data_IF_406001197267
#
_entry.id   IF_406001197267
#
_cell.length_a   1.000
_cell.length_b   1.000
_cell.length_c   1.000
_cell.angle_alpha   90.00
_cell.angle_beta   90.00
_cell.angle_gamma   90.00
#
_symmetry.space_group_name_H-M   'P 1'
#
loop_
_entity.id
_entity.type
_entity.pdbx_description
1 polymer ?
#
# COMPACT_ATOMS: atom_id res chain seq x y z
N UNK A 1 -4.65 -33.27 -16.10
CA UNK A 1 -4.03 -33.27 -14.66
C UNK A 1 -4.34 -31.57 -14.32
N UNK A 2 -5.08 -30.97 -13.55
CA UNK A 2 -5.68 -29.75 -13.63
C UNK A 2 -4.68 -29.08 -12.22
N UNK A 3 -3.60 -28.19 -12.32
CA UNK A 3 -2.73 -27.34 -11.23
C UNK A 3 -3.46 -26.45 -10.91
N UNK A 4 -4.50 -26.89 -9.67
CA UNK A 4 -4.70 -25.40 -9.00
C UNK A 4 -3.30 -24.81 -8.65
N UNK A 5 -2.90 -23.80 -8.97
CA UNK A 5 -2.15 -22.93 -8.11
C UNK A 5 -2.82 -22.19 -7.44
N UNK A 6 -2.32 -22.34 -5.87
CA UNK A 6 -3.06 -21.58 -4.56
C UNK A 6 -2.15 -20.79 -4.46
N UNK A 7 -2.21 -19.13 -4.30
CA UNK A 7 -1.16 -18.14 -4.35
C UNK A 7 -1.82 -17.85 -2.73
N UNK A 8 -0.70 -17.66 -1.96
CA UNK A 8 -0.81 -17.06 -0.51
C UNK A 8 -1.27 -15.61 -0.93
N UNK A 9 -2.05 -14.85 0.20
CA UNK A 9 -2.00 -13.76 -0.05
C UNK A 9 -0.31 -12.80 0.31
N UNK A 10 0.37 -13.28 1.04
CA UNK A 10 1.92 -13.12 0.44
C UNK A 10 2.46 -12.69 -0.84
N UNK A 11 2.05 -13.87 -1.47
CA UNK A 11 2.45 -13.90 -2.92
C UNK A 11 1.43 -12.85 -3.37
N UNK A 12 1.09 -13.19 -3.64
CA UNK A 12 -0.48 -11.54 -3.89
C UNK A 12 0.59 -10.27 -3.89
N UNK A 13 0.44 -9.86 -2.42
CA UNK A 13 1.08 -8.85 -2.23
C UNK A 13 2.48 -8.53 -2.76
N UNK A 14 3.49 -9.61 -2.79
CA UNK A 14 4.61 -9.62 -3.58
C UNK A 14 4.34 -9.09 -5.00
N UNK A 15 4.25 -9.88 -5.57
CA UNK A 15 3.32 -9.40 -6.94
C UNK A 15 2.97 -8.71 -7.28
N UNK A 16 1.87 -7.61 -6.79
CA UNK A 16 1.39 -5.95 -6.33
C UNK A 16 2.52 -5.60 -6.01
N UNK A 17 3.44 -5.40 -5.33
CA UNK A 17 4.47 -4.66 -5.16
C UNK A 17 5.78 -5.06 -6.35
N UNK A 18 6.06 -6.01 -6.66
CA UNK A 18 6.87 -6.35 -7.69
C UNK A 18 6.10 -5.53 -8.91
N UNK A 19 4.56 -5.54 -8.81
CA UNK A 19 4.31 -4.94 -10.18
C UNK A 19 4.37 -3.41 -9.78
N UNK A 20 4.11 -2.54 -9.01
CA UNK A 20 4.27 -1.16 -8.72
C UNK A 20 5.33 -0.89 -8.10
N UNK A 21 6.77 -1.69 -7.90
CA UNK A 21 7.79 -1.36 -8.36
C UNK A 21 8.14 -1.25 -10.01
N UNK A 22 7.90 -2.06 -10.66
CA UNK A 22 8.02 -2.24 -12.52
C UNK A 22 7.52 -0.96 -12.60
N UNK A 23 6.13 -0.24 -12.56
CA UNK A 23 5.83 0.80 -12.71
C UNK A 23 6.35 2.35 -12.62
N UNK A 24 7.18 1.96 -11.26
CA UNK A 24 7.68 2.82 -10.67
C UNK A 24 9.51 3.36 -11.62
N UNK A 25 9.78 2.01 -12.19
CA UNK A 25 10.85 1.81 -12.87
C UNK A 25 10.78 2.36 -14.77
N UNK A 26 9.74 1.86 -15.11
CA UNK A 26 8.81 2.32 -16.51
C UNK A 26 9.13 3.75 -16.21
N UNK A 27 8.33 4.44 -15.58
CA UNK A 27 7.75 5.68 -15.74
C UNK A 27 8.14 6.74 -14.64
N UNK A 28 9.17 6.43 -14.06
CA UNK A 28 10.15 7.33 -13.07
C UNK A 28 9.23 8.66 -13.13
N UNK A 29 9.80 9.30 -13.92
CA UNK A 29 9.33 11.33 -13.69
C UNK A 29 7.70 11.32 -13.76
N UNK A 30 6.81 10.56 -14.55
CA UNK A 30 5.18 10.60 -14.43
C UNK A 30 4.80 10.26 -12.91
N UNK A 31 5.73 9.21 -12.28
CA UNK A 31 5.28 8.30 -10.94
C UNK A 31 5.31 9.81 -10.20
N UNK A 32 6.73 10.10 -10.08
CA UNK A 32 7.34 11.22 -9.25
C UNK A 32 6.12 12.64 -9.65
N UNK A 33 6.40 12.99 -10.49
CA UNK A 33 5.45 14.52 -10.47
C UNK A 33 4.00 13.97 -9.94
N UNK A 34 3.43 13.06 -10.17
CA UNK A 34 1.92 12.40 -9.47
C UNK A 34 2.38 12.59 -8.09
N UNK A 35 3.06 12.00 -7.44
CA UNK A 35 3.91 11.76 -6.05
C UNK A 35 3.30 13.36 -5.54
N UNK A 36 4.15 14.30 -6.13
CA UNK A 36 4.65 15.64 -5.72
C UNK A 36 3.15 16.36 -5.55
N UNK A 37 2.04 15.92 -6.58
CA UNK A 37 0.91 16.79 -6.75
C UNK A 37 0.00 16.12 -5.69
N UNK A 38 0.26 14.67 -6.00
CA UNK A 38 -0.84 14.30 -4.62
C UNK A 38 -0.66 14.60 -3.08
N UNK A 39 0.64 14.44 -3.07
CA UNK A 39 1.08 14.92 -1.19
C UNK A 39 0.97 16.46 -1.26
N UNK A 40 1.19 17.32 -2.08
CA UNK A 40 0.94 18.97 -2.07
C UNK A 40 -0.87 18.99 -1.97
N UNK A 41 -1.70 18.25 -2.92
CA UNK A 41 -3.14 18.18 -3.01
C UNK A 41 -3.30 17.90 -1.50
N UNK A 42 -2.85 16.92 -0.75
CA UNK A 42 -3.28 16.20 0.73
C UNK A 42 -2.69 17.91 1.11
N UNK A 43 -2.15 18.19 1.22
CA UNK A 43 -1.22 19.92 2.19
C UNK A 43 -2.79 20.74 2.07
N UNK A 44 -3.19 20.83 1.03
CA UNK A 44 -4.06 21.49 0.37
C UNK A 44 -5.78 21.47 1.02
N UNK A 45 -6.03 19.91 1.17
CA UNK A 45 -7.01 19.63 1.82
C UNK A 45 -6.84 19.96 3.39
N UNK A 46 -5.69 19.26 3.90
CA UNK A 46 -5.75 19.82 5.46
C UNK A 46 -5.15 21.40 5.53
N UNK A 47 -4.72 22.05 5.11
CA UNK A 47 -4.29 23.54 5.07
C UNK A 47 -5.98 24.18 4.95
N UNK A 48 -6.49 23.68 3.85
CA UNK A 48 -8.14 24.02 4.03
C UNK A 48 -8.86 23.95 4.97
N UNK A 49 -9.00 22.51 5.57
CA UNK A 49 -9.70 22.06 7.21
C UNK A 49 -9.19 23.25 8.38
N UNK A 50 -7.77 23.20 8.21
CA UNK A 50 -7.12 24.05 9.61
C UNK A 50 -7.40 25.69 9.07
N UNK A 51 -7.81 26.09 7.72
CA UNK A 51 -8.34 27.73 8.18
C UNK A 51 -10.02 27.52 8.28
N UNK A 52 -10.50 27.00 8.24
CA UNK A 52 -12.11 26.67 8.84
C UNK A 52 -12.04 26.46 10.37
N UNK A 53 -11.66 25.44 10.63
CA UNK A 53 -11.18 25.81 12.04
C UNK A 53 -10.48 27.04 12.26
N UNK A 54 -9.65 27.59 12.28
CA UNK A 54 -8.79 28.74 12.38
C UNK A 54 -10.41 30.04 13.03
N UNK A 55 -11.25 29.66 11.68
CA UNK A 55 -12.01 30.78 11.32
C UNK A 55 -12.86 30.76 12.81
N UNK A 56 -13.03 29.56 13.17
CA UNK A 56 -14.07 28.96 13.95
C UNK A 56 -13.50 29.36 15.43
N UNK A 57 -12.34 29.66 15.37
CA UNK A 57 -11.63 29.50 16.69
C UNK A 57 -10.98 31.33 16.89
N UNK A 58 -11.57 32.19 15.70
CA UNK A 58 -11.31 33.55 15.72
C UNK A 58 -9.57 33.31 16.01
N UNK A 59 -8.89 32.58 15.73
CA UNK A 59 -7.62 33.28 16.19
C UNK A 59 -6.76 33.53 14.96
N UNK A 60 -6.36 34.88 15.22
CA UNK A 60 -5.67 35.28 13.91
C UNK A 60 -4.54 35.18 13.33
N UNK A 61 -3.43 34.08 14.32
CA UNK A 61 -2.18 33.32 14.26
C UNK A 61 -2.73 31.85 13.30
N UNK A 62 -3.16 31.53 13.62
CA UNK A 62 -3.80 30.68 13.21
C UNK A 62 -4.69 30.76 11.46
N UNK A 63 -5.47 31.79 11.15
CA UNK A 63 -5.55 32.06 10.33
C UNK A 63 -4.53 32.53 9.34
N UNK A 64 -3.56 33.48 9.86
CA UNK A 64 -2.32 33.81 8.82
C UNK A 64 -1.40 32.61 8.65
N UNK A 65 -1.31 31.55 9.02
CA UNK A 65 -0.38 30.63 9.01
C UNK A 65 -1.42 29.40 8.10
N UNK A 66 -2.37 29.07 8.36
CA UNK A 66 -3.20 28.54 7.45
C UNK A 66 -3.60 29.15 6.25
N UNK A 67 -3.54 30.28 5.88
CA UNK A 67 -3.68 31.10 4.71
C UNK A 67 -2.17 31.08 4.04
N UNK A 68 -1.25 30.94 4.75
CA UNK A 68 0.17 30.79 3.79
C UNK A 68 0.25 29.57 3.42
N UNK A 69 0.09 28.72 4.27
CA UNK A 69 0.00 26.96 3.89
C UNK A 69 -0.95 26.80 2.27
N UNK A 70 -2.00 27.28 2.99
CA UNK A 70 -2.88 27.16 1.03
C UNK A 70 -1.78 28.34 0.30
N UNK A 71 -1.29 29.64 0.31
CA UNK A 71 -1.06 29.77 -0.82
C UNK A 71 0.45 28.95 -1.44
N UNK A 72 1.10 28.99 -0.54
CA UNK A 72 2.52 27.92 -0.78
C UNK A 72 2.19 26.52 -1.19
N UNK A 73 0.82 25.78 -0.82
CA UNK A 73 0.39 24.70 -1.36
C UNK A 73 0.01 24.52 -2.77
N UNK A 74 -0.77 26.02 -3.04
CA UNK A 74 -1.42 26.03 -4.11
C UNK A 74 -0.36 26.28 -5.66
N UNK A 75 0.77 27.01 -4.82
CA UNK A 75 2.01 27.49 -5.87
C UNK A 75 2.78 26.11 -6.24
N UNK A 76 3.13 24.81 -4.79
CA UNK A 76 3.86 24.24 -4.81
C UNK A 76 3.08 22.99 -6.26
N UNK A 77 1.68 22.96 -5.86
CA UNK A 77 0.65 22.15 -6.90
C UNK A 77 0.91 22.52 -8.11
N UNK A 78 0.82 23.79 -8.47
CA UNK A 78 0.96 23.74 -10.04
C UNK A 78 2.32 23.69 -10.29
N UNK A 79 3.45 24.80 -9.87
CA UNK A 79 4.80 24.06 -10.14
C UNK A 79 5.70 22.87 -8.96
N UNK A 80 5.58 21.49 -9.33
CA UNK A 80 5.71 20.71 -8.63
C UNK A 80 7.36 20.77 -8.69
N UNK A 81 7.90 21.06 -9.68
CA UNK A 81 9.46 21.31 -9.77
C UNK A 81 10.27 22.40 -8.54
N UNK A 82 9.91 23.37 -8.35
CA UNK A 82 10.01 24.06 -7.27
C UNK A 82 10.20 23.56 -5.59
N UNK A 83 9.03 22.84 -5.57
CA UNK A 83 9.27 22.09 -4.51
C UNK A 83 10.61 21.25 -4.01
N UNK A 84 11.22 20.84 -4.94
CA UNK A 84 12.15 19.71 -5.00
C UNK A 84 13.36 20.68 -5.23
N UNK A 85 13.54 22.00 -5.62
CA UNK A 85 14.04 22.74 -5.61
C UNK A 85 14.34 23.32 -3.74
N UNK A 86 13.63 23.85 -3.17
CA UNK A 86 13.40 24.32 -2.11
C UNK A 86 13.67 23.13 -0.93
N UNK A 87 13.82 21.47 -1.17
CA UNK A 87 13.93 20.38 -1.13
C UNK A 87 15.56 20.27 -0.70
N UNK A 88 15.94 20.07 -2.22
CA UNK A 88 17.43 20.69 -2.31
C UNK A 88 18.57 21.51 -2.09
N UNK A 89 18.01 23.11 -1.30
CA UNK A 89 18.35 23.70 -0.30
C UNK A 89 18.54 23.11 1.01
N UNK A 90 16.77 22.84 1.21
CA UNK A 90 17.16 22.12 2.89
C UNK A 90 18.31 20.63 2.85
N UNK A 91 18.02 19.77 2.11
CA UNK A 91 19.04 19.22 2.28
C UNK A 91 20.73 19.42 1.97
N UNK A 92 21.00 20.64 0.95
CA UNK A 92 22.38 21.42 1.15
C UNK A 92 22.70 21.98 2.36
N UNK A 93 21.65 22.38 3.08
CA UNK A 93 21.73 23.55 4.46
C UNK A 93 21.88 22.59 5.74
N UNK A 94 21.23 21.41 5.68
CA UNK A 94 20.98 20.16 6.69
C UNK A 94 22.76 19.43 6.72
N UNK A 95 23.24 19.42 5.34
CA UNK A 95 24.49 18.87 5.04
C UNK A 95 25.62 19.97 5.56
N UNK A 96 25.51 20.93 5.30
CA UNK A 96 26.52 21.83 5.65
C UNK A 96 26.41 22.32 6.91
N UNK A 97 25.62 22.07 7.92
CA UNK A 97 25.24 22.27 9.22
C UNK A 97 25.82 20.69 9.82
N UNK A 98 25.94 19.43 9.67
CA UNK A 98 26.42 18.01 9.31
C UNK A 98 27.83 18.42 9.40
N UNK A 99 28.27 18.91 8.47
CA UNK A 99 29.90 19.34 8.10
C UNK A 99 30.61 20.30 9.53
N UNK A 100 30.22 21.17 9.57
CA UNK A 100 30.46 22.31 10.87
C UNK A 100 30.01 21.13 12.04
N UNK A 101 29.37 20.60 12.10
CA UNK A 101 29.30 20.33 13.84
C UNK A 101 30.18 19.28 13.91
N UNK A 102 30.39 18.07 12.90
CA UNK A 102 31.75 17.64 12.53
C UNK A 102 33.13 18.05 12.88
N UNK A 103 33.51 19.50 12.35
CA UNK A 103 34.36 19.98 12.14
C UNK A 103 34.93 21.02 14.30
N UNK A 104 33.26 21.13 14.27
CA UNK A 104 33.29 21.58 15.76
C UNK A 104 33.42 20.82 16.72
N UNK A 105 34.16 20.60 17.63
CA UNK A 105 34.90 19.78 18.50
C UNK A 105 34.01 19.52 19.64
N UNK A 106 32.38 19.31 19.76
CA UNK A 106 31.61 19.12 20.43
C UNK A 106 31.12 18.36 20.55
N UNK A 107 31.39 17.29 19.83
CA UNK A 107 31.18 15.49 19.56
C UNK A 107 32.35 14.92 19.32
N UNK A 108 32.70 13.79 19.67
CA UNK A 108 33.37 12.64 18.83
C UNK A 108 32.17 12.00 17.93
N UNK A 109 32.13 12.63 16.77
CA UNK A 109 31.37 12.22 15.51
C UNK A 109 32.00 11.00 14.89
N UNK A 110 31.02 10.12 14.24
CA UNK A 110 31.63 8.76 13.42
C UNK A 110 32.18 9.44 11.85
N UNK A 111 32.54 9.00 11.26
CA UNK A 111 33.25 9.25 9.91
C UNK A 111 31.85 8.86 8.94
N UNK A 112 30.72 7.76 9.95
CA UNK A 112 29.63 7.74 8.76
C UNK A 112 28.51 9.78 9.00
N UNK A 113 29.05 9.97 9.68
CA UNK A 113 27.92 11.20 9.82
C UNK A 113 28.69 12.39 8.60
N UNK A 114 29.67 12.34 8.45
CA UNK A 114 30.63 13.28 7.48
C UNK A 114 30.56 12.71 6.43
N UNK A 115 30.73 11.44 5.85
CA UNK A 115 30.29 11.10 4.57
C UNK A 115 28.65 11.16 4.22
N UNK A 116 27.82 11.13 5.22
CA UNK A 116 26.22 11.13 5.10
C UNK A 116 26.28 12.69 4.90
N UNK A 117 26.82 13.35 5.54
CA UNK A 117 26.78 14.93 5.38
C UNK A 117 27.20 15.43 3.65
N UNK A 118 28.14 15.23 3.48
CA UNK A 118 28.77 15.22 2.41
C UNK A 118 27.27 14.59 0.94
N UNK A 119 27.64 13.52 1.33
CA UNK A 119 26.28 12.65 0.21
C UNK A 119 24.62 13.49 0.53
N UNK A 120 24.48 14.49 1.63
CA UNK A 120 23.10 14.99 1.56
C UNK A 120 23.44 16.24 0.82
N UNK A 121 24.82 16.76 0.85
CA UNK A 121 24.88 18.26 0.33
C UNK A 121 24.76 18.16 -1.58
N UNK A 122 25.92 16.67 -1.89
CA UNK A 122 25.40 16.09 -3.49
C UNK A 122 24.41 16.31 -3.62
N UNK A 123 23.58 15.18 -2.91
CA UNK A 123 22.22 15.62 -3.49
C UNK A 123 21.63 16.47 -3.32
N UNK A 124 21.32 17.53 -2.45
CA UNK A 124 21.18 18.78 -2.69
C UNK A 124 21.24 19.75 -3.75
N UNK A 125 22.41 19.55 -3.94
CA UNK A 125 23.25 19.87 -5.56
C UNK A 125 22.50 19.48 -6.70
N UNK A 126 22.54 18.46 -6.14
CA UNK A 126 22.11 17.62 -7.78
C UNK A 126 20.49 17.97 -7.87
N UNK A 127 19.82 18.33 -6.87
CA UNK A 127 18.40 18.52 -6.17
C UNK A 127 18.25 19.69 -7.21
N UNK A 128 18.78 20.84 -6.60
CA UNK A 128 18.71 21.92 -7.22
C UNK A 128 19.02 22.07 -8.77
N UNK A 129 20.35 21.73 -9.33
CA UNK A 129 20.62 22.18 -11.05
C UNK A 129 19.72 21.15 -11.90
N UNK A 130 19.40 20.32 -11.36
CA UNK A 130 18.20 19.16 -12.24
C UNK A 130 17.17 18.70 -11.63
N UNK A 131 16.41 19.19 -11.19
CA UNK A 131 14.91 19.25 -10.27
C UNK A 131 14.33 17.90 -11.26
N UNK A 132 13.99 17.77 -12.13
CA UNK A 132 13.17 16.63 -12.86
C UNK A 132 14.35 15.54 -12.86
N UNK A 133 15.61 15.53 -13.39
CA UNK A 133 16.23 14.13 -13.16
C UNK A 133 16.71 13.94 -12.03
N UNK A 134 16.99 14.37 -10.76
CA UNK A 134 16.82 14.13 -9.15
C UNK A 134 16.05 13.46 -8.83
N UNK A 135 14.15 14.19 -9.37
CA UNK A 135 13.28 12.92 -9.21
C UNK A 135 13.01 12.06 -9.12
N UNK A 136 13.16 11.94 -10.88
CA UNK A 136 13.50 10.73 -11.49
C UNK A 136 14.15 9.68 -10.94
N UNK A 137 15.26 9.78 -10.98
CA UNK A 137 16.57 9.09 -10.27
C UNK A 137 16.18 8.57 -8.52
N UNK A 138 15.92 9.43 -8.03
CA UNK A 138 14.92 8.70 -6.28
C UNK A 138 14.33 7.89 -6.62
N UNK A 139 13.23 8.32 -7.87
CA UNK A 139 11.70 7.03 -7.77
C UNK A 139 12.10 5.76 -8.47
N UNK A 140 12.85 6.27 -9.43
CA UNK A 140 13.65 4.87 -9.53
C UNK A 140 14.57 3.99 -9.24
N UNK A 141 15.50 4.45 -8.04
CA UNK A 141 16.03 3.66 -6.70
C UNK A 141 15.33 3.39 -6.23
N UNK A 142 14.12 3.92 -5.67
CA UNK A 142 12.50 3.38 -4.85
C UNK A 142 12.12 2.11 -5.37
N UNK A 143 11.88 2.59 -6.93
CA UNK A 143 10.84 1.45 -7.63
C UNK A 143 11.73 -0.07 -7.16
N UNK A 144 13.17 0.18 -7.96
CA UNK A 144 14.21 -0.89 -7.57
C UNK A 144 14.13 -1.56 -6.11
N UNK A 145 14.11 -0.98 -5.64
CA UNK A 145 14.25 -1.57 -4.02
C UNK A 145 12.70 -2.37 -3.69
N UNK A 146 11.72 -1.26 -4.20
CA UNK A 146 10.16 -2.02 -3.84
C UNK A 146 10.48 -3.42 -4.77
N UNK A 147 10.63 -3.65 -5.86
CA UNK A 147 10.77 -4.96 -6.91
C UNK A 147 11.76 -6.03 -6.10
N UNK A 148 13.00 -5.47 -5.61
CA UNK A 148 13.75 -6.09 -4.77
C UNK A 148 12.55 -6.96 -3.38
N UNK A 149 12.37 -5.76 -3.02
CA UNK A 149 11.05 -6.63 -1.25
C UNK A 149 10.38 -7.26 -2.22
N UNK A 150 9.22 -7.16 -3.01
CA UNK A 150 8.21 -7.62 -3.55
C UNK A 150 8.65 -9.08 -4.52
N UNK A 151 9.65 -9.04 -4.90
CA UNK A 151 10.19 -10.72 -5.22
C UNK A 151 10.79 -11.61 -3.91
N UNK A 152 11.25 -10.49 -2.78
CA UNK A 152 11.81 -11.39 -1.57
C UNK A 152 10.60 -11.61 -1.00
N UNK A 153 9.20 -10.92 -0.99
CA UNK A 153 7.84 -11.44 -0.31
C UNK A 153 7.28 -12.37 -0.78
N UNK A 154 7.51 -12.83 -3.07
CA UNK A 154 7.27 -14.00 -3.42
C UNK A 154 8.00 -14.79 -2.95
N UNK A 155 9.55 -15.11 -2.38
CA UNK A 155 10.17 -16.43 -2.03
C UNK A 155 9.73 -16.77 -0.87
N UNK A 156 9.37 -15.52 0.79
CA UNK A 156 9.09 -16.13 1.50
C UNK A 156 7.76 -16.61 1.86
N UNK A 157 6.88 -15.86 0.99
CA UNK A 157 5.22 -16.53 0.67
C UNK A 157 5.13 -18.19 0.03
N UNK A 158 6.39 -18.63 -0.39
CA UNK A 158 6.43 -19.94 -0.95
C UNK A 158 7.43 -20.79 0.16
N UNK A 159 8.04 -20.26 0.81
CA UNK A 159 8.03 -20.81 1.90
C UNK A 159 7.48 -21.24 3.47
N UNK A 160 6.32 -20.18 3.18
CA UNK A 160 5.72 -20.54 4.29
C UNK A 160 4.82 -21.52 4.09
N UNK A 161 4.64 -22.53 5.19
CA UNK A 161 3.79 -24.01 4.94
C UNK A 161 2.68 -23.30 4.48
N UNK A 162 1.42 -23.69 3.88
CA UNK A 162 -0.07 -23.72 3.55
C UNK A 162 -0.58 -24.31 5.22
N UNK A 163 -0.38 -23.20 6.31
CA UNK A 163 -1.28 -23.83 7.32
C UNK A 163 -2.26 -23.62 6.52
N UNK A 164 -3.50 -24.41 6.55
CA UNK A 164 -4.56 -25.57 6.58
C UNK A 164 -4.52 -25.30 8.41
N UNK A 165 -4.75 -23.65 8.66
CA UNK A 165 -6.20 -23.20 9.85
C UNK A 165 -7.07 -23.98 9.83
N UNK A 166 -7.29 -25.53 9.77
CA UNK A 166 -8.39 -25.99 10.60
C UNK A 166 -8.44 -25.37 11.86
N UNK A 167 -9.37 -24.62 11.72
CA UNK A 167 -10.23 -24.22 13.75
C UNK A 167 -9.57 -22.95 13.77
N UNK A 168 -10.02 -21.74 12.77
CA UNK A 168 -10.81 -20.69 13.18
C UNK A 168 -12.26 -20.15 12.41
N UNK A 169 -12.59 -19.87 13.05
CA UNK A 169 -14.48 -19.37 12.39
C UNK A 169 -14.19 -18.14 12.14
N UNK A 170 -13.23 -17.58 11.08
CA UNK A 170 -13.61 -16.09 10.68
C UNK A 170 -13.01 -16.62 9.10
N UNK A 171 -13.72 -16.51 8.27
CA UNK A 171 -13.39 -17.06 6.73
C UNK A 171 -12.62 -16.12 6.10
N UNK A 172 -10.94 -16.15 5.65
CA UNK A 172 -10.61 -15.04 4.91
C UNK A 172 -11.09 -15.16 3.06
N UNK A 173 -11.69 -14.02 3.07
CA UNK A 173 -12.30 -13.78 1.33
C UNK A 173 -11.09 -14.55 -0.03
N UNK A 174 -11.16 -15.32 -0.13
CA UNK A 174 -10.48 -16.32 -1.14
C UNK A 174 -11.56 -15.60 -2.52
N UNK A 175 -10.25 -14.91 -3.40
CA UNK A 175 -10.63 -14.28 -4.74
C UNK A 175 -10.21 -15.84 -5.90
N UNK A 176 -11.41 -16.60 -6.29
CA UNK A 176 -10.94 -17.36 -6.93
C UNK A 176 -11.69 -16.58 -8.45
N UNK A 177 -10.97 -16.55 -9.54
CA UNK A 177 -11.21 -16.09 -10.48
C UNK A 177 -11.61 -17.52 -11.29
N UNK A 178 -13.06 -18.23 -11.38
CA UNK A 178 -13.57 -18.76 -12.44
C UNK A 178 -14.02 -18.29 -14.10
N UNK A 179 -13.07 -18.88 -14.97
CA UNK A 179 -13.21 -18.40 -16.25
C UNK A 179 -14.55 -19.29 -16.38
N UNK A 180 -15.59 -18.93 -16.49
CA UNK A 180 -16.75 -19.61 -16.83
C UNK A 180 -17.25 -19.61 -18.50
N UNK A 181 -16.60 -21.08 -18.82
CA UNK A 181 -17.09 -21.08 -20.44
C UNK A 181 -17.02 -22.84 -20.13
N UNK A 182 -18.42 -23.79 -20.10
CA UNK A 182 -18.49 -25.34 -20.27
C UNK A 182 -19.66 -25.27 -21.24
N UNK A 183 -19.35 -26.00 -22.21
CA UNK A 183 -20.85 -26.53 -23.24
C UNK A 183 -21.35 -27.67 -21.99
N UNK A 184 -22.42 -27.65 -21.47
CA UNK A 184 -23.25 -28.41 -20.99
C UNK A 184 -23.43 -29.87 -21.89
N UNK A 185 -22.88 -30.61 -21.31
CA UNK A 185 -23.09 -32.13 -21.90
C UNK A 185 -24.38 -33.15 -21.02
N UNK A 186 -24.99 -33.89 -21.72
CA UNK A 186 -26.43 -33.98 -21.57
C UNK A 186 -26.49 -35.17 -20.13
N UNK A 187 -27.63 -35.14 -19.22
CA UNK A 187 -27.85 -35.88 -17.79
C UNK A 187 -27.89 -37.23 -18.22
N UNK A 188 -27.60 -38.15 -17.61
CA UNK A 188 -28.09 -39.59 -17.77
C UNK A 188 -29.23 -39.79 -16.87
N UNK A 189 -29.70 -40.45 -17.64
CA UNK A 189 -31.26 -41.36 -16.58
C UNK A 189 -31.06 -41.87 -15.34
N UNK A 190 -31.84 -41.99 -14.63
CA UNK A 190 -32.02 -42.51 -13.30
C UNK A 190 -32.04 -44.00 -13.23
N UNK A 191 -31.58 -44.97 -12.89
CA UNK A 191 -31.72 -46.21 -12.37
C UNK A 191 -32.78 -46.23 -11.28
N UNK A 192 -33.99 -47.01 -11.21
CA UNK A 192 -34.79 -47.26 -10.14
C UNK A 192 -33.83 -47.98 -8.57
N UNK A 193 -33.41 -46.91 -7.59
CA UNK A 193 -33.03 -47.71 -6.36
C UNK A 193 -34.10 -47.66 -5.66
N UNK A 194 -34.78 -49.12 -4.84
CA UNK A 194 -35.84 -49.25 -3.80
C UNK A 194 -34.82 -48.79 -2.87
N UNK A 195 -34.79 -47.91 -2.00
CA UNK A 195 -34.97 -47.38 -0.80
C UNK A 195 -36.59 -46.33 -0.43
N UNK A 196 -37.17 -46.80 0.02
CA UNK A 196 -37.93 -45.97 0.90
C UNK A 196 -37.54 -45.52 1.65
N UNK A 197 -37.55 -43.51 1.70
CA UNK A 197 -37.50 -43.06 2.47
C UNK A 197 -38.37 -42.65 3.22
N UNK A 198 -38.76 -42.74 4.84
CA UNK A 198 -39.76 -42.23 5.16
C UNK A 198 -39.39 -40.51 5.71
N UNK A 199 -40.18 -39.88 5.45
CA UNK A 199 -39.98 -38.38 6.45
C UNK A 199 -40.77 -38.95 7.29
N UNK A 200 -40.24 -38.52 8.16
CA UNK A 200 -41.49 -37.93 9.49
C UNK A 200 -41.04 -36.53 10.06
N UNK A 201 -41.57 -35.93 8.78
CA UNK A 201 -42.13 -34.20 9.61
C UNK A 201 -43.09 -34.16 9.38
N UNK A 202 -44.14 -34.35 10.83
CA UNK A 202 -45.58 -34.29 11.10
C UNK A 202 -45.50 -33.63 12.48
N UNK A 203 -45.67 -32.85 13.07
CA UNK A 203 -46.29 -32.50 14.39
C UNK A 203 -48.00 -33.06 14.18
N UNK A 204 -48.03 -34.14 15.11
CA UNK A 204 -49.45 -33.92 15.19
C UNK A 204 -49.26 -34.82 16.88
N UNK A 205 -50.09 -34.62 17.66
CA UNK A 205 -49.89 -35.31 19.32
C UNK A 205 -51.63 -36.15 18.65
N UNK A 206 -51.75 -37.52 18.89
CA UNK A 206 -52.24 -38.31 19.48
C UNK A 206 -52.65 -39.36 20.40
N UNK A 207 -52.60 -39.32 21.63
CA UNK A 207 -52.63 -40.88 22.46
C UNK A 207 -53.28 -41.46 22.09
N UNK A 208 -53.29 -42.73 21.89
CA UNK A 208 -53.98 -44.11 22.20
C UNK A 208 -53.28 -45.18 22.71
N UNK A 209 -53.60 -45.25 23.88
CA UNK A 209 -53.04 -47.01 24.58
C UNK A 209 -54.14 -47.95 24.30
N UNK A 210 -53.60 -49.29 23.62
CA UNK A 210 -54.18 -50.35 23.89
C UNK A 210 -53.11 -51.58 23.43
N UNK A 211 -53.02 -52.05 24.75
CA UNK A 211 -52.96 -53.85 25.11
C UNK A 211 -52.76 -55.01 23.56
N UNK A 212 -51.65 -55.60 24.24
CA UNK A 212 -51.89 -57.02 24.19
C UNK A 212 -52.48 -58.22 22.86
N UNK A 213 -51.59 -59.11 22.75
CA UNK A 213 -51.93 -60.27 21.81
C UNK A 213 -51.27 -60.75 20.56
N UNK A 214 -50.06 -61.07 20.73
CA UNK A 214 -49.78 -62.75 20.98
C UNK A 214 -48.31 -62.71 20.87
#
# INVERSE_FOLDING_TARGET
MKQTSHFNAIQILGIMLSGLGLICVAFPTFVGLFAVRAITFLFLILGFYSLVFALFVKSKLTILVSFSILVVGLYAFINPQYVLFMLGIGCFILGLNGIFLTFSKFKKQSESTLISSIALMLLGVFAMLNTKAALSSVIMILGIIIVFVGIMLIFVGKTLPFTNRTQRKTGPFVFTFSSTFSPQEPKPEPKPNNRVIINIDDDDVEEIDFKDVD
#
